data_IF_254249813112
#
_entry.id   IF_254249813112
#
_cell.length_a   1.000
_cell.length_b   1.000
_cell.length_c   1.000
_cell.angle_alpha   90.00
_cell.angle_beta   90.00
_cell.angle_gamma   90.00
#
_symmetry.space_group_name_H-M   'P 1'
#
loop_
_entity.id
_entity.type
_entity.pdbx_description
1 polymer ?
#
# COMPACT_ATOMS: atom_id res chain seq x y z
N UNK A 1 -15.38 -60.62 -39.11
CA UNK A 1 -15.36 -61.46 -38.11
C UNK A 1 -13.35 -60.99 -38.00
N UNK A 2 -12.87 -60.57 -37.41
CA UNK A 2 -13.37 -59.96 -35.63
C UNK A 2 -12.18 -58.55 -35.39
N UNK A 3 -13.23 -57.99 -34.06
CA UNK A 3 -12.52 -57.37 -33.78
C UNK A 3 -10.88 -57.37 -32.69
N UNK A 4 -11.21 -56.25 -32.12
CA UNK A 4 -10.20 -56.24 -30.86
C UNK A 4 -8.56 -55.22 -31.51
N UNK A 5 -8.42 -53.91 -30.43
CA UNK A 5 -8.99 -52.93 -29.49
C UNK A 5 -7.87 -52.28 -29.73
N UNK A 6 -8.73 -50.70 -29.46
CA UNK A 6 -8.09 -49.36 -29.11
C UNK A 6 -7.20 -49.64 -27.79
N UNK A 7 -5.47 -49.56 -28.23
CA UNK A 7 -4.77 -48.56 -26.81
C UNK A 7 -4.88 -47.57 -27.39
N UNK A 8 -5.95 -46.99 -26.53
CA UNK A 8 -5.42 -44.85 -26.13
C UNK A 8 -5.00 -45.37 -24.69
N UNK A 9 -3.68 -44.78 -24.52
CA UNK A 9 -2.63 -44.70 -23.60
C UNK A 9 -3.40 -43.32 -23.17
N UNK A 10 -4.64 -43.60 -21.95
CA UNK A 10 -4.99 -42.60 -21.33
C UNK A 10 -4.09 -41.61 -20.88
N UNK A 11 -3.70 -40.36 -21.39
CA UNK A 11 -2.53 -39.59 -20.52
C UNK A 11 -3.24 -39.44 -19.40
N UNK A 12 -2.72 -39.40 -18.43
CA UNK A 12 -3.36 -39.12 -17.08
C UNK A 12 -2.38 -37.50 -17.15
N UNK A 13 -3.34 -36.81 -17.08
CA UNK A 13 -2.82 -35.19 -16.69
C UNK A 13 -2.77 -35.21 -15.30
N UNK A 14 -1.70 -35.36 -14.48
CA UNK A 14 -1.14 -35.13 -13.86
C UNK A 14 -1.91 -33.96 -12.32
N UNK A 15 -2.71 -34.26 -11.94
CA UNK A 15 -3.60 -32.56 -11.76
C UNK A 15 -2.82 -31.52 -10.95
N UNK A 16 -2.16 -30.79 -11.77
CA UNK A 16 -1.58 -29.53 -11.50
C UNK A 16 -2.35 -28.89 -10.13
N UNK A 17 -1.12 -29.02 -8.94
CA UNK A 17 -2.03 -28.53 -7.98
C UNK A 17 -1.79 -27.22 -7.95
N UNK A 18 -3.07 -26.75 -8.56
CA UNK A 18 -3.92 -25.24 -8.59
C UNK A 18 -3.56 -24.79 -7.01
N UNK A 19 -2.72 -23.68 -7.32
CA UNK A 19 -2.43 -22.82 -5.88
C UNK A 19 -3.73 -22.35 -5.18
N UNK A 20 -3.67 -22.34 -4.40
CA UNK A 20 -4.43 -21.69 -3.77
C UNK A 20 -4.79 -20.08 -3.29
N UNK A 21 -5.92 -19.37 -3.57
CA UNK A 21 -6.24 -18.14 -3.75
C UNK A 21 -5.01 -17.30 -2.56
N UNK A 22 -4.69 -17.91 -1.64
CA UNK A 22 -4.29 -17.18 -0.56
C UNK A 22 -2.78 -17.80 -0.36
N UNK A 23 -2.09 -18.72 -1.09
CA UNK A 23 -0.85 -19.18 -1.38
C UNK A 23 -0.61 -18.37 -2.08
N UNK A 24 -1.25 -18.01 -3.15
CA UNK A 24 -1.04 -16.60 -4.84
C UNK A 24 -0.83 -15.69 -4.01
N UNK A 25 -1.60 -15.20 -3.26
CA UNK A 25 -1.40 -13.76 -1.99
C UNK A 25 0.15 -13.52 -1.82
N UNK A 26 0.08 -14.66 -1.03
CA UNK A 26 1.24 -14.71 -0.24
C UNK A 26 2.51 -14.43 -0.93
N UNK A 27 2.59 -15.29 -1.98
CA UNK A 27 3.75 -15.52 -3.29
C UNK A 27 3.87 -13.69 -3.79
N UNK A 28 2.62 -13.34 -4.23
CA UNK A 28 2.25 -12.35 -5.12
C UNK A 28 3.03 -10.92 -3.92
N UNK A 29 2.53 -11.12 -2.16
CA UNK A 29 3.49 -10.11 -1.46
C UNK A 29 4.75 -10.26 -1.51
N UNK A 30 5.23 -11.03 -1.74
CA UNK A 30 7.02 -11.81 -1.34
C UNK A 30 7.48 -11.10 -2.74
N UNK A 31 6.67 -11.42 -4.27
CA UNK A 31 7.52 -10.88 -5.32
C UNK A 31 7.19 -8.91 -4.90
N UNK A 32 6.25 -8.16 -4.52
CA UNK A 32 5.88 -7.13 -4.04
C UNK A 32 7.12 -6.11 -3.28
N UNK A 33 7.43 -7.46 -2.18
CA UNK A 33 8.43 -7.18 -1.24
C UNK A 33 10.19 -6.51 -1.73
N UNK A 34 10.11 -8.12 -2.81
CA UNK A 34 11.49 -7.40 -3.79
C UNK A 34 11.65 -6.62 -4.50
N UNK A 35 10.55 -6.51 -5.34
CA UNK A 35 10.24 -5.28 -6.33
C UNK A 35 10.62 -4.01 -5.57
N UNK A 36 9.48 -3.61 -4.40
CA UNK A 36 9.56 -2.70 -3.00
C UNK A 36 11.40 -2.69 -3.11
N UNK A 37 12.50 -3.60 -2.52
CA UNK A 37 13.75 -3.42 -2.26
C UNK A 37 14.61 -2.96 -3.30
N UNK A 38 13.69 -3.08 -4.66
CA UNK A 38 14.86 -2.47 -5.52
C UNK A 38 14.26 -1.29 -6.59
N UNK A 39 13.45 -0.76 -5.43
CA UNK A 39 12.67 0.48 -5.72
C UNK A 39 11.93 0.70 -6.82
N UNK A 40 11.24 0.12 -7.01
CA UNK A 40 9.83 -0.25 -8.24
C UNK A 40 9.20 0.63 -7.80
N UNK A 41 8.37 1.69 -8.95
CA UNK A 41 7.06 2.19 -8.28
C UNK A 41 5.77 1.14 -7.59
N UNK A 42 4.77 1.59 -7.12
CA UNK A 42 3.95 0.54 -7.13
C UNK A 42 2.89 0.66 -8.04
N UNK A 43 3.15 1.98 -9.11
CA UNK A 43 2.44 1.72 -10.58
C UNK A 43 3.16 0.75 -11.00
N UNK A 44 4.49 0.58 -11.46
CA UNK A 44 4.84 -0.74 -12.31
C UNK A 44 4.66 -2.27 -11.39
N UNK A 45 5.10 -2.34 -10.04
CA UNK A 45 4.49 -3.64 -9.77
C UNK A 45 3.05 -3.70 -9.86
N UNK A 46 2.48 -2.70 -9.74
CA UNK A 46 1.08 -3.32 -10.20
C UNK A 46 1.09 -3.94 -11.73
N UNK A 47 1.90 -2.95 -12.47
CA UNK A 47 1.22 -3.99 -13.70
C UNK A 47 2.31 -4.94 -13.82
N UNK A 48 3.22 -5.39 -13.16
CA UNK A 48 4.37 -6.94 -13.41
C UNK A 48 3.59 -7.86 -12.37
N UNK A 49 2.35 -7.46 -11.71
CA UNK A 49 1.85 -8.81 -10.95
C UNK A 49 0.55 -8.41 -11.54
N UNK A 50 0.03 -7.91 -12.56
CA UNK A 50 -1.47 -7.83 -13.21
C UNK A 50 -2.37 -7.25 -12.57
N UNK A 51 -1.85 -6.40 -11.74
CA UNK A 51 -3.05 -6.28 -10.48
C UNK A 51 -3.88 -4.81 -10.80
N UNK A 52 -4.85 -4.33 -10.57
CA UNK A 52 -5.33 -3.32 -10.44
C UNK A 52 -4.77 -2.33 -9.40
N UNK A 53 -4.94 -1.10 -9.22
CA UNK A 53 -4.40 -0.03 -8.29
C UNK A 53 -5.05 -0.37 -6.68
N UNK A 54 -6.42 -0.80 -7.15
CA UNK A 54 -7.67 -1.13 -5.88
C UNK A 54 -6.73 -2.48 -5.56
N UNK A 55 -6.66 -3.42 -6.35
CA UNK A 55 -6.26 -4.69 -5.69
C UNK A 55 -4.58 -4.96 -5.47
N UNK A 56 -4.06 -3.95 -5.75
CA UNK A 56 -2.51 -4.30 -4.93
C UNK A 56 -2.24 -3.42 -3.85
N UNK A 57 -3.32 -2.60 -3.85
CA UNK A 57 -3.63 -1.51 -2.13
C UNK A 57 -3.94 -2.55 -1.09
N UNK A 58 -4.89 -3.38 -1.67
CA UNK A 58 -5.74 -4.38 -0.89
C UNK A 58 -4.56 -5.82 -0.77
N UNK A 59 -3.96 -6.10 -1.53
CA UNK A 59 -2.72 -7.23 -1.17
C UNK A 59 -1.91 -6.63 -0.39
N UNK A 60 -0.93 -5.07 -0.17
CA UNK A 60 -0.48 -4.42 0.34
C UNK A 60 -0.46 -4.76 1.94
N UNK A 61 -2.11 -3.83 2.38
CA UNK A 61 -2.90 -3.61 3.15
C UNK A 61 -2.79 -4.96 3.89
N UNK A 62 -3.54 -6.14 3.40
CA UNK A 62 -3.53 -7.22 4.25
C UNK A 62 -2.45 -8.03 4.72
N UNK A 63 -1.04 -7.69 4.13
CA UNK A 63 0.25 -8.42 4.74
C UNK A 63 1.00 -7.21 5.27
N UNK A 64 0.79 -5.72 5.36
CA UNK A 64 1.34 -5.02 5.83
C UNK A 64 0.84 -4.89 7.53
N UNK A 65 -0.49 -4.28 7.28
CA UNK A 65 -1.17 -4.00 8.34
C UNK A 65 -1.18 -5.48 9.54
N UNK A 66 -1.25 -4.95 10.79
CA UNK A 66 -2.14 -5.93 12.20
C UNK A 66 -3.07 -5.52 11.85
N UNK A 67 -3.82 -4.53 12.47
CA UNK A 67 -4.95 -3.73 12.02
C UNK A 67 -5.91 -3.94 10.85
N UNK A 68 -6.81 -3.24 11.09
CA UNK A 68 -7.87 -3.14 10.21
C UNK A 68 -7.73 -1.79 9.08
N UNK A 69 -6.35 -1.78 8.55
CA UNK A 69 -6.53 -0.84 7.75
C UNK A 69 -6.39 -0.99 6.34
N UNK A 70 -7.03 -0.48 5.59
CA UNK A 70 -6.56 -0.36 4.05
C UNK A 70 -6.24 0.46 3.36
N UNK A 71 -4.66 0.46 2.77
CA UNK A 71 -4.12 1.74 1.85
C UNK A 71 -4.45 1.50 0.52
N UNK A 72 -5.01 2.97 0.24
CA UNK A 72 -5.15 3.23 -0.96
C UNK A 72 -4.43 3.68 -1.68
N UNK A 73 -3.73 3.11 -2.94
CA UNK A 73 -2.24 3.80 -4.04
C UNK A 73 -2.30 5.32 -4.12
N UNK A 74 -1.48 5.80 -4.16
CA UNK A 74 -1.63 7.59 -4.77
C UNK A 74 -1.72 7.38 -6.21
N UNK A 75 -2.36 8.45 -6.56
CA UNK A 75 -3.04 8.60 -7.78
C UNK A 75 -1.92 9.55 -8.46
N UNK A 76 -0.89 10.13 -8.09
CA UNK A 76 0.13 11.10 -8.56
C UNK A 76 1.74 10.75 -7.63
N UNK A 77 2.87 10.70 -8.64
CA UNK A 77 3.43 11.05 -7.70
C UNK A 77 3.97 12.49 -7.21
N UNK A 78 5.36 12.63 -6.03
CA UNK A 78 5.17 13.51 -5.39
C UNK A 78 6.49 13.39 -5.18
N UNK A 79 7.11 14.76 -4.31
CA UNK A 79 8.60 14.61 -3.53
C UNK A 79 8.15 15.50 -2.10
N UNK A 80 7.28 14.62 -1.90
CA UNK A 80 6.70 15.09 -0.37
C UNK A 80 7.47 13.59 0.72
N UNK A 81 7.89 14.23 1.96
CA UNK A 81 8.60 13.40 2.58
C UNK A 81 8.39 13.59 3.78
N UNK A 82 7.12 13.61 4.26
CA UNK A 82 6.53 13.37 5.66
C UNK A 82 7.32 13.59 6.87
N UNK A 83 8.80 14.27 6.69
CA UNK A 83 9.81 14.65 7.80
C UNK A 83 9.31 15.23 8.95
N UNK A 84 8.54 16.19 8.75
CA UNK A 84 8.26 17.39 9.62
C UNK A 84 7.50 16.83 10.73
N UNK A 85 7.40 17.66 11.93
CA UNK A 85 6.33 17.64 13.22
C UNK A 85 5.09 16.37 12.74
N UNK A 86 4.78 15.51 13.78
CA UNK A 86 3.75 14.89 13.22
C UNK A 86 2.30 15.49 13.70
N UNK A 87 1.29 15.67 13.22
CA UNK A 87 0.37 15.65 14.22
C UNK A 87 -1.46 15.39 14.05
N UNK A 88 -1.89 15.05 14.93
CA UNK A 88 -2.98 14.33 14.37
C UNK A 88 -4.36 15.18 15.01
N UNK A 89 -5.48 14.67 14.37
CA UNK A 89 -6.65 15.58 14.70
C UNK A 89 -7.43 15.26 16.04
N UNK A 90 -8.19 16.23 17.09
CA UNK A 90 -8.34 15.66 17.71
C UNK A 90 -9.81 14.42 17.69
N UNK A 91 -10.29 14.29 16.71
CA UNK A 91 -11.27 13.49 15.89
C UNK A 91 -10.58 12.70 15.62
N UNK A 92 -9.57 12.20 15.08
CA UNK A 92 -8.91 10.74 14.78
C UNK A 92 -7.97 10.65 15.84
N UNK A 93 -7.59 11.30 16.69
CA UNK A 93 -6.72 10.59 17.97
C UNK A 93 -8.12 10.00 18.58
N UNK A 94 -9.39 9.91 18.67
CA UNK A 94 -10.45 9.62 19.38
C UNK A 94 -10.66 8.28 18.94
N UNK A 95 -10.42 8.14 17.51
CA UNK A 95 -10.78 6.88 16.78
C UNK A 95 -9.95 5.81 16.49
N UNK A 96 -8.34 6.55 16.34
CA UNK A 96 -7.37 5.59 16.11
C UNK A 96 -7.28 4.94 17.80
N UNK A 97 -6.52 3.61 17.66
CA UNK A 97 -5.37 3.10 18.51
C UNK A 97 -3.88 3.99 18.14
N UNK A 98 -3.19 3.73 19.57
CA UNK A 98 -2.04 4.45 19.01
C UNK A 98 -1.00 3.29 17.68
N UNK A 99 -1.63 2.42 18.15
CA UNK A 99 -1.03 1.09 17.23
C UNK A 99 -1.14 1.65 15.52
N UNK A 100 -2.64 2.10 15.39
CA UNK A 100 -2.96 1.85 14.15
C UNK A 100 -2.04 3.33 13.38
N UNK A 101 -1.89 4.34 14.56
CA UNK A 101 -1.25 5.90 14.33
C UNK A 101 -0.21 5.50 13.55
N UNK A 102 0.31 4.80 14.73
CA UNK A 102 1.91 4.36 13.96
C UNK A 102 2.16 3.37 12.73
N UNK A 103 1.27 2.34 12.76
CA UNK A 103 1.29 1.69 11.25
C UNK A 103 1.44 2.50 9.99
N UNK A 104 0.17 3.16 10.19
CA UNK A 104 -0.08 4.83 9.01
C UNK A 104 1.45 5.73 9.02
N UNK A 105 1.97 6.12 10.26
CA UNK A 105 3.31 6.67 9.86
C UNK A 105 4.19 6.11 9.48
N UNK A 106 4.59 4.78 9.78
CA UNK A 106 6.03 3.71 9.60
C UNK A 106 5.67 3.85 8.19
N UNK A 107 4.48 3.00 7.88
CA UNK A 107 4.13 2.55 6.31
C UNK A 107 4.66 3.93 5.55
N UNK A 108 3.90 5.03 5.70
CA UNK A 108 4.37 6.13 4.75
C UNK A 108 5.64 6.55 4.88
N UNK A 109 6.26 6.89 5.72
CA UNK A 109 7.92 6.66 5.64
C UNK A 109 8.59 6.29 4.97
N UNK A 110 8.09 4.01 5.16
CA UNK A 110 8.69 3.71 4.09
C UNK A 110 8.14 3.58 2.23
N UNK A 111 7.01 3.99 2.43
CA UNK A 111 6.53 4.87 1.04
C UNK A 111 7.80 5.86 0.31
N UNK A 112 7.78 6.79 1.08
CA UNK A 112 9.27 7.82 1.34
C UNK A 112 9.94 7.00 0.80
N UNK A 113 10.82 6.58 0.83
CA UNK A 113 12.43 5.90 1.12
C UNK A 113 11.70 4.94 -0.08
N UNK A 114 10.96 4.18 -0.30
CA UNK A 114 10.79 3.38 -1.85
C UNK A 114 10.73 4.16 -2.94
N UNK A 115 9.90 5.49 -3.22
CA UNK A 115 9.37 6.25 -4.23
C UNK A 115 10.46 7.52 -4.05
N UNK A 116 11.15 8.19 -2.71
CA UNK A 116 12.35 8.58 -2.95
C UNK A 116 11.42 10.12 -2.95
N UNK A 117 10.49 9.89 -2.60
CA UNK A 117 9.43 11.23 -2.24
C UNK A 117 7.79 10.73 -2.43
N UNK A 118 6.78 10.57 -2.27
CA UNK A 118 5.59 10.42 -2.32
C UNK A 118 4.50 11.24 -2.70
N UNK A 119 3.48 11.32 -3.04
CA UNK A 119 2.07 12.35 -3.25
C UNK A 119 1.92 13.08 -1.73
N UNK A 120 1.66 13.96 -1.36
CA UNK A 120 1.45 15.03 -0.50
C UNK A 120 0.46 14.60 0.44
N UNK A 121 -0.48 13.92 -0.38
CA UNK A 121 -1.70 13.15 0.14
C UNK A 121 -2.02 11.64 0.41
N UNK A 122 -1.86 11.01 1.34
CA UNK A 122 -1.67 9.70 1.87
C UNK A 122 -3.08 9.08 2.16
N UNK A 123 -3.51 8.32 1.28
CA UNK A 123 -5.29 8.00 1.95
C UNK A 123 -5.72 6.69 2.54
N UNK A 124 -6.29 6.06 3.63
CA UNK A 124 -6.16 5.26 4.39
C UNK A 124 -7.83 4.91 4.50
N UNK A 125 -8.43 3.60 5.02
CA UNK A 125 -9.63 3.08 5.32
C UNK A 125 -9.43 2.69 6.60
N UNK A 126 -10.20 3.02 7.69
CA UNK A 126 -10.24 2.35 9.05
C UNK A 126 -11.29 1.32 8.22
N UNK A 127 -11.61 -0.17 8.35
CA UNK A 127 -12.89 -1.09 8.45
C UNK A 127 -13.36 -0.58 9.61
N UNK A 128 -12.84 -1.08 11.02
CA UNK A 128 -13.41 -1.21 11.93
C UNK A 128 -13.95 0.06 12.78
N UNK A 129 -14.02 1.36 12.37
CA UNK A 129 -14.21 2.32 12.09
C UNK A 129 -15.37 2.93 11.33
N UNK A 130 -15.43 2.50 10.34
CA UNK A 130 -15.74 2.93 9.04
C UNK A 130 -15.57 4.61 8.47
N UNK A 131 -14.61 4.44 8.45
CA UNK A 131 -14.14 5.99 8.27
C UNK A 131 -12.49 5.98 7.14
N UNK A 132 -12.64 6.97 6.30
CA UNK A 132 -11.61 7.23 5.75
C UNK A 132 -10.91 8.45 6.67
N UNK A 133 -9.53 8.28 6.28
CA UNK A 133 -8.10 8.99 6.69
C UNK A 133 -7.42 9.52 5.98
N UNK A 134 -6.87 10.68 6.01
CA UNK A 134 -5.69 11.57 5.01
C UNK A 134 -4.94 12.00 5.93
N UNK A 135 -3.61 11.41 5.58
CA UNK A 135 -1.68 11.91 6.26
C UNK A 135 -1.51 13.06 5.08
N UNK A 136 -1.33 14.26 5.47
CA UNK A 136 -0.75 14.90 4.49
C UNK A 136 0.18 15.38 4.76
N UNK A 137 1.18 15.71 3.91
CA UNK A 137 2.89 16.63 4.61
C UNK A 137 2.53 18.15 3.78
N UNK A 138 2.74 18.88 4.65
CA UNK A 138 2.63 20.27 4.29
C UNK A 138 3.69 20.84 3.11
N UNK A 139 4.68 20.37 3.09
CA UNK A 139 6.06 20.87 2.41
C UNK A 139 6.67 20.08 1.88
N UNK A 140 6.53 20.11 0.20
CA UNK A 140 7.50 19.55 -0.88
C UNK A 140 9.09 19.56 -0.53
N UNK A 141 10.09 18.72 -0.72
CA UNK A 141 11.25 18.65 -0.87
C UNK A 141 11.79 19.93 -1.81
N UNK A 142 11.06 20.22 -2.63
CA UNK A 142 11.26 21.59 -3.38
C UNK A 142 11.28 23.18 -2.37
N UNK A 143 10.33 23.07 -1.60
CA UNK A 143 10.30 24.33 -0.55
C UNK A 143 10.95 24.20 0.57
N UNK A 144 11.08 23.04 1.18
CA UNK A 144 12.22 22.48 2.16
C UNK A 144 14.09 22.87 1.58
N UNK A 145 14.18 22.81 0.59
CA UNK A 145 15.10 23.34 -0.33
C UNK A 145 15.53 24.74 -0.83
N UNK A 146 14.75 25.33 -0.70
CA UNK A 146 14.11 26.89 -1.32
C UNK A 146 14.81 27.51 0.03
N UNK A 147 14.31 26.95 1.30
CA UNK A 147 14.45 27.49 2.65
C UNK A 147 13.42 29.36 2.93
N UNK A 148 12.49 29.08 2.10
CA UNK A 148 11.77 30.19 2.15
C UNK A 148 9.89 29.70 2.34
N UNK A 149 10.29 29.18 3.91
CA UNK A 149 9.59 28.34 4.74
C UNK A 149 9.21 28.75 5.89
N UNK A 150 8.08 28.75 6.93
CA UNK A 150 8.50 29.10 8.37
C UNK A 150 8.55 27.91 8.87
N UNK A 151 9.74 27.44 10.08
CA UNK A 151 9.54 26.42 10.70
C UNK A 151 8.53 25.69 11.10
N UNK A 152 7.33 26.59 11.57
CA UNK A 152 6.26 26.26 12.15
C UNK A 152 5.48 25.19 10.94
N UNK A 153 5.55 25.47 9.75
CA UNK A 153 5.29 24.94 8.22
C UNK A 153 5.56 23.83 8.57
N UNK A 154 6.76 23.25 8.49
CA UNK A 154 7.54 21.96 8.38
C UNK A 154 6.47 20.83 9.37
N UNK A 155 5.22 20.12 9.28
CA UNK A 155 4.54 19.09 9.83
C UNK A 155 3.66 18.22 8.76
N UNK A 156 3.65 17.45 9.58
CA UNK A 156 2.12 16.44 8.83
C UNK A 156 1.67 16.42 9.63
N UNK A 157 -0.05 16.08 8.86
CA UNK A 157 -1.63 15.96 9.95
C UNK A 157 -1.79 14.50 9.26
N UNK A 158 -2.17 13.87 10.19
CA UNK A 158 -3.45 12.73 10.02
C UNK A 158 -4.59 12.94 10.60
N UNK A 159 -5.55 13.05 9.96
CA UNK A 159 -6.89 13.22 9.95
C UNK A 159 -8.10 12.76 8.80
N UNK A 160 -9.06 13.01 9.71
CA UNK A 160 -10.25 12.00 8.98
C UNK A 160 -10.19 13.11 7.36
N UNK A 161 -10.90 11.87 7.03
CA UNK A 161 -11.44 12.90 5.26
C UNK A 161 -12.62 13.99 5.90
N UNK A 162 -13.34 13.72 6.57
CA UNK A 162 -14.26 14.55 6.79
C UNK A 162 -14.04 15.76 7.75
N UNK A 163 -12.69 16.07 8.35
CA UNK A 163 -12.34 17.12 8.73
C UNK A 163 -11.63 17.81 7.52
N UNK A 164 -10.79 17.91 6.15
CA UNK A 164 -10.56 18.34 5.36
C UNK A 164 -11.68 19.07 4.96
#
# INVERSE_FOLDING_TARGET
MGENGEGYQKLFTMDIYDETPEQKHIADYNVYLQLKQLHYSNADIAQHLSYSKEDLGYLISRHTFKNNLEYQLQQQEGDYSFSGKFYITANTQSLLTTEEILEIYTFTLDLVKQHKGIDYLQVFYCIEQDCKLFFIDNLSKSMLESGQYSKDDHYCTLMLASDY
#
